data_IF_212829778143
#
_entry.id   IF_212829778143
#
_cell.length_a   1.000
_cell.length_b   1.000
_cell.length_c   1.000
_cell.angle_alpha   90.00
_cell.angle_beta   90.00
_cell.angle_gamma   90.00
#
_symmetry.space_group_name_H-M   'P 1'
#
loop_
_entity.id
_entity.type
_entity.pdbx_description
1 polymer ?
#
# COMPACT_ATOMS: atom_id res chain seq x y z
N UNK A 1 34.32 8.29 -6.05
CA UNK A 1 33.16 9.58 -6.71
C UNK A 1 32.56 8.90 -7.80
N UNK A 2 31.14 9.17 -7.22
CA UNK A 2 30.38 8.38 -8.68
C UNK A 2 28.94 7.78 -7.66
N UNK A 3 28.74 8.78 -6.91
CA UNK A 3 27.13 8.31 -6.41
C UNK A 3 26.32 8.77 -7.74
N UNK A 4 25.60 7.89 -7.98
CA UNK A 4 25.13 7.93 -9.09
C UNK A 4 23.36 8.36 -8.66
N UNK A 5 22.91 9.73 -8.62
CA UNK A 5 21.50 10.65 -8.64
C UNK A 5 20.63 9.83 -8.73
N UNK A 6 20.00 9.16 -7.93
CA UNK A 6 18.87 8.25 -8.44
C UNK A 6 17.22 9.21 -8.52
N UNK A 7 17.39 8.77 -9.80
CA UNK A 7 16.38 9.81 -10.45
C UNK A 7 14.87 9.54 -9.67
N UNK A 8 14.81 9.04 -8.74
CA UNK A 8 13.96 8.09 -8.03
C UNK A 8 12.58 8.98 -7.33
N UNK A 9 11.31 9.25 -7.68
CA UNK A 9 10.31 9.76 -6.82
C UNK A 9 10.44 9.83 -5.43
N UNK A 10 10.98 10.61 -4.32
CA UNK A 10 10.54 10.26 -3.30
C UNK A 10 9.10 10.38 -2.54
N UNK A 11 8.56 9.55 -2.26
CA UNK A 11 7.16 10.12 -1.39
C UNK A 11 6.64 10.10 -0.83
N UNK A 12 6.49 11.73 -0.02
CA UNK A 12 6.07 12.44 1.05
C UNK A 12 3.97 12.02 1.20
N UNK A 13 4.16 11.62 2.10
CA UNK A 13 2.53 11.63 2.46
C UNK A 13 1.57 12.77 2.62
N UNK A 14 1.17 13.36 1.93
CA UNK A 14 0.15 13.87 1.66
C UNK A 14 0.86 15.20 0.91
N UNK A 15 2.16 14.78 0.30
CA UNK A 15 2.45 15.95 -0.93
C UNK A 15 2.42 14.89 -2.31
N UNK A 16 3.47 14.13 -2.00
CA UNK A 16 3.93 13.57 -3.62
C UNK A 16 3.28 11.73 -3.28
N UNK A 17 2.90 11.25 -2.26
CA UNK A 17 2.02 10.24 -1.94
C UNK A 17 0.60 10.44 -2.70
N UNK A 18 0.25 10.14 -3.69
CA UNK A 18 -1.22 10.76 -4.21
C UNK A 18 -1.46 9.17 -5.32
N UNK A 19 -2.61 8.52 -4.78
CA UNK A 19 -3.15 7.49 -5.91
C UNK A 19 -3.83 8.19 -6.36
N UNK A 20 -3.52 8.69 -7.54
CA UNK A 20 -4.52 8.88 -8.10
C UNK A 20 -5.50 7.80 -8.63
N UNK A 21 -6.58 7.76 -8.52
CA UNK A 21 -8.24 7.00 -9.37
C UNK A 21 -7.79 6.84 -10.72
N UNK A 22 -7.72 6.00 -11.47
CA UNK A 22 -8.28 5.64 -12.68
C UNK A 22 -9.24 5.79 -13.42
N UNK A 23 -9.40 6.22 -14.62
CA UNK A 23 -10.79 5.95 -15.24
C UNK A 23 -11.15 4.39 -15.15
N UNK A 24 -10.34 3.34 -15.10
CA UNK A 24 -10.60 2.14 -15.14
C UNK A 24 -10.78 1.62 -14.06
N UNK A 25 -10.26 2.18 -12.65
CA UNK A 25 -10.74 1.87 -11.64
C UNK A 25 -12.04 2.50 -11.21
N UNK A 26 -12.68 3.93 -11.69
CA UNK A 26 -13.82 4.26 -11.42
C UNK A 26 -14.69 3.37 -12.07
N UNK A 27 -14.43 2.87 -13.22
CA UNK A 27 -15.63 2.43 -14.15
C UNK A 27 -15.95 1.19 -13.05
N UNK A 28 -14.57 0.38 -12.91
CA UNK A 28 -14.50 -0.68 -12.48
C UNK A 28 -15.47 -0.42 -11.14
N UNK A 29 -15.24 0.30 -10.03
CA UNK A 29 -16.30 0.93 -9.14
C UNK A 29 -17.98 1.09 -9.30
N UNK A 30 -17.74 2.05 -10.28
CA UNK A 30 -19.50 2.08 -11.48
C UNK A 30 -19.97 1.05 -11.16
N UNK A 31 -19.68 -0.10 -12.24
CA UNK A 31 -19.87 -1.24 -12.35
C UNK A 31 -20.08 -2.48 -10.96
N UNK A 32 -18.92 -2.38 -10.57
CA UNK A 32 -19.29 -3.18 -9.27
C UNK A 32 -19.58 -3.09 -7.86
N UNK A 33 -19.12 -1.90 -7.46
CA UNK A 33 -19.73 -1.50 -6.28
C UNK A 33 -20.41 -0.30 -6.25
N UNK A 34 -21.87 -0.11 -7.23
CA UNK A 34 -22.78 0.91 -6.98
C UNK A 34 -23.63 1.06 -5.51
N UNK A 35 -23.27 0.22 -4.84
CA UNK A 35 -23.97 0.18 -3.38
C UNK A 35 -23.20 0.06 -2.14
N UNK A 36 -21.69 0.73 -1.73
CA UNK A 36 -20.68 0.20 -0.53
C UNK A 36 -21.30 -0.74 0.60
N UNK A 37 -22.99 -1.12 0.51
CA UNK A 37 -23.79 -1.65 1.47
C UNK A 37 -23.24 -3.69 1.06
N UNK A 38 -23.09 -3.61 -0.04
CA UNK A 38 -22.76 -4.71 -1.12
C UNK A 38 -21.57 -5.46 -0.20
N UNK A 39 -20.63 -4.76 0.26
CA UNK A 39 -19.28 -5.37 0.70
C UNK A 39 -19.61 -6.47 2.08
N UNK A 40 -18.68 -7.87 1.78
CA UNK A 40 -19.33 -8.73 2.60
C UNK A 40 -18.48 -8.72 3.83
N UNK A 41 -18.77 -9.37 4.86
CA UNK A 41 -17.53 -9.13 6.18
C UNK A 41 -16.24 -10.03 5.85
N UNK A 42 -16.63 -10.30 5.46
CA UNK A 42 -14.39 -11.53 4.52
C UNK A 42 -14.29 -10.57 4.68
N UNK A 43 -14.49 -9.88 3.38
CA UNK A 43 -13.65 -7.99 2.35
C UNK A 43 -13.23 -7.02 3.85
N UNK A 44 -14.28 -7.20 5.03
CA UNK A 44 -13.60 -5.82 5.59
C UNK A 44 -12.74 -6.69 6.47
N UNK A 45 -11.24 -6.84 6.37
CA UNK A 45 -9.97 -7.21 6.97
C UNK A 45 -9.33 -5.95 7.34
N UNK A 46 -8.17 -6.51 8.18
CA UNK A 46 -6.84 -5.19 8.17
C UNK A 46 -6.13 -5.87 6.73
N UNK A 47 -5.74 -4.74 5.59
CA UNK A 47 -4.64 -5.13 4.71
C UNK A 47 -3.34 -5.34 5.25
N UNK A 48 -3.29 -5.31 6.58
CA UNK A 48 -1.70 -5.92 6.98
C UNK A 48 -1.66 -7.15 7.58
N UNK A 49 -2.61 -7.35 8.54
CA UNK A 49 -3.10 -8.35 9.48
C UNK A 49 -3.88 -9.56 9.60
N UNK A 50 -4.62 -8.96 8.21
CA UNK A 50 -5.66 -9.69 8.31
C UNK A 50 -7.27 -9.86 9.47
N UNK A 51 -6.79 -9.15 10.80
CA UNK A 51 -7.82 -9.00 11.21
C UNK A 51 -9.24 -8.77 10.84
N UNK A 52 -10.32 -9.50 11.18
CA UNK A 52 -11.80 -8.85 10.69
C UNK A 52 -12.32 -7.61 11.45
N UNK A 53 -12.74 -6.66 10.57
CA UNK A 53 -13.14 -5.44 11.30
C UNK A 53 -14.50 -5.63 10.68
N UNK A 54 -15.15 -6.25 10.20
CA UNK A 54 -16.65 -5.71 10.28
C UNK A 54 -17.51 -5.55 11.19
N UNK A 55 -16.85 -6.90 12.35
CA UNK A 55 -17.91 -6.08 13.88
C UNK A 55 -17.59 -4.76 14.25
N UNK A 56 -16.13 -4.13 14.29
CA UNK A 56 -16.22 -3.13 14.62
C UNK A 56 -17.27 -2.53 14.03
N UNK A 57 -17.01 -2.21 12.73
CA UNK A 57 -17.61 -1.48 11.72
C UNK A 57 -19.12 -0.97 11.64
N UNK A 58 -19.77 -2.33 11.86
CA UNK A 58 -21.15 -2.78 12.13
C UNK A 58 -21.55 -1.65 13.67
N UNK A 59 -20.43 -1.60 14.34
CA UNK A 59 -20.65 -1.05 15.83
C UNK A 59 -20.55 0.64 15.56
N UNK A 60 -20.54 1.00 14.65
CA UNK A 60 -19.76 2.37 14.55
C UNK A 60 -18.68 2.43 14.97
N UNK A 61 -17.51 2.12 15.19
CA UNK A 61 -16.58 2.29 15.65
C UNK A 61 -15.73 2.65 14.83
N UNK A 62 -14.53 3.33 15.09
CA UNK A 62 -13.49 4.33 13.90
C UNK A 62 -13.07 3.26 13.04
N UNK A 63 -13.02 3.49 11.92
CA UNK A 63 -12.54 3.44 10.69
C UNK A 63 -10.75 3.88 10.50
N UNK A 64 -9.82 2.85 10.49
CA UNK A 64 -8.78 3.27 9.76
C UNK A 64 -7.81 3.19 8.62
N UNK A 65 -7.99 4.03 7.90
CA UNK A 65 -7.63 4.12 6.54
C UNK A 65 -6.03 4.06 6.34
N UNK A 66 -5.16 3.41 5.67
CA UNK A 66 -4.11 3.19 5.35
C UNK A 66 -3.28 5.13 4.65
N UNK A 67 -2.35 5.75 5.66
CA UNK A 67 -1.60 7.29 5.51
C UNK A 67 -1.96 7.38 3.53
N UNK A 68 -0.90 6.55 3.34
CA UNK A 68 -0.33 6.15 1.75
C UNK A 68 -1.55 5.84 0.83
N UNK A 69 -1.66 4.33 0.75
CA UNK A 69 -2.19 3.65 0.29
C UNK A 69 -4.01 3.56 -0.30
N UNK A 70 -4.26 4.53 1.07
CA UNK A 70 -6.14 4.42 1.12
C UNK A 70 -7.08 3.26 1.23
N UNK A 71 -6.52 2.07 1.59
CA UNK A 71 -6.57 0.72 2.09
C UNK A 71 -7.13 0.83 3.63
N UNK A 72 -8.06 -0.09 3.81
CA UNK A 72 -8.45 -0.51 5.15
C UNK A 72 -7.33 -1.48 6.43
N UNK A 73 -7.41 -0.76 7.31
CA UNK A 73 -6.37 -1.34 8.19
C UNK A 73 -7.17 -1.19 9.74
N UNK A 74 -6.26 -1.56 10.38
CA UNK A 74 -6.69 -2.26 11.96
C UNK A 74 -6.22 -0.68 12.47
N UNK A 75 -6.88 -0.25 14.18
CA UNK A 75 -6.49 0.39 14.73
C UNK A 75 -4.74 0.24 15.21
N UNK A 76 -4.25 -0.57 15.50
CA UNK A 76 -2.97 -1.39 15.76
C UNK A 76 -1.93 -1.12 14.51
N UNK A 77 -2.18 -1.37 13.57
CA UNK A 77 -1.60 -1.49 12.40
C UNK A 77 -1.65 -0.04 11.93
N UNK A 78 -2.31 0.82 11.82
CA UNK A 78 -2.25 2.21 11.56
C UNK A 78 -1.56 2.99 12.41
N UNK A 79 -1.91 2.67 13.97
CA UNK A 79 -1.26 3.77 14.73
C UNK A 79 0.87 2.78 14.65
N UNK A 80 1.11 1.57 14.68
CA UNK A 80 2.31 1.19 14.34
C UNK A 80 2.75 1.43 13.00
N UNK A 81 2.29 1.78 12.12
CA UNK A 81 2.73 2.51 11.07
C UNK A 81 3.21 3.74 10.75
N UNK A 82 2.76 4.84 11.85
CA UNK A 82 3.21 6.23 12.28
C UNK A 82 3.00 7.40 11.42
N UNK A 83 3.62 7.96 10.99
CA UNK A 83 3.40 9.17 9.93
C UNK A 83 3.31 8.49 8.27
N UNK A 84 4.24 7.49 8.31
CA UNK A 84 4.70 7.31 7.01
C UNK A 84 5.84 8.03 6.50
N UNK A 85 6.32 8.53 7.52
CA UNK A 85 7.93 9.37 6.89
C UNK A 85 9.03 8.64 7.21
N UNK A 86 9.70 7.30 6.04
CA UNK A 86 10.41 6.24 6.43
C UNK A 86 11.85 7.07 6.31
N UNK A 87 12.71 6.78 6.83
CA UNK A 87 14.20 6.42 6.49
C UNK A 87 14.73 6.03 5.25
N UNK A 88 15.68 6.35 4.24
CA UNK A 88 16.40 5.69 3.49
C UNK A 88 17.35 4.99 3.44
N UNK A 89 17.70 3.99 2.91
CA UNK A 89 18.84 3.32 3.02
C UNK A 89 20.19 3.72 2.18
N UNK A 90 21.11 3.18 1.97
CA UNK A 90 22.41 3.81 1.36
C UNK A 90 22.14 4.07 -0.05
N UNK A 91 21.29 3.52 -0.93
CA UNK A 91 20.94 3.71 -2.24
C UNK A 91 19.82 4.86 -2.14
N UNK A 92 19.35 5.41 -0.90
CA UNK A 92 17.80 5.89 -0.90
C UNK A 92 16.75 5.67 -1.12
N UNK A 93 16.59 4.25 -0.95
CA UNK A 93 15.12 3.47 -1.25
C UNK A 93 14.85 3.01 0.36
N UNK A 94 13.52 3.15 0.76
CA UNK A 94 12.79 3.41 1.80
C UNK A 94 13.09 1.47 2.46
N UNK A 95 13.94 2.16 4.21
CA UNK A 95 14.13 0.70 4.43
C UNK A 95 12.73 0.08 5.16
N UNK A 96 11.56 0.55 5.00
CA UNK A 96 10.79 -0.13 5.22
C UNK A 96 9.47 -0.43 4.81
N UNK A 97 8.51 -1.82 4.42
CA UNK A 97 7.72 -2.08 3.65
C UNK A 97 6.87 -0.70 3.56
N UNK A 98 6.54 -0.12 2.18
CA UNK A 98 5.27 1.18 2.32
C UNK A 98 3.72 0.31 2.90
N UNK A 99 3.46 -0.90 2.63
CA UNK A 99 2.37 -1.28 3.23
C UNK A 99 2.36 -1.77 4.90
N UNK A 100 2.86 -2.55 5.26
CA UNK A 100 2.89 -2.49 6.72
C UNK A 100 4.01 -1.43 7.76
N UNK A 101 4.94 -0.88 7.01
CA UNK A 101 5.67 -0.64 7.70
C UNK A 101 7.07 -1.56 8.62
N UNK A 102 6.94 -2.77 8.56
CA UNK A 102 8.11 -3.06 8.61
C UNK A 102 9.04 -3.72 7.96
N UNK A 103 10.29 -3.73 8.12
CA UNK A 103 11.79 -4.29 7.44
C UNK A 103 11.51 -5.37 7.15
N UNK A 104 12.92 -6.19 6.48
CA UNK A 104 12.90 -7.60 6.07
C UNK A 104 13.41 -7.41 4.51
N UNK A 105 12.81 -8.30 3.77
CA UNK A 105 13.15 -8.44 2.29
C UNK A 105 11.91 -7.61 1.75
N UNK A 106 12.66 -6.89 1.01
CA UNK A 106 11.48 -5.99 0.21
C UNK A 106 11.94 -5.96 -1.11
N UNK A 107 11.08 -5.62 -1.97
CA UNK A 107 10.92 -5.14 -3.33
C UNK A 107 10.37 -3.83 -4.03
N UNK A 108 11.82 -3.43 -4.31
CA UNK A 108 11.96 -2.14 -4.54
C UNK A 108 11.16 -1.37 -5.61
N UNK A 109 10.51 -0.54 -6.21
CA UNK A 109 10.31 0.08 -7.03
C UNK A 109 11.28 1.10 -8.05
N UNK A 110 11.11 1.00 -9.45
CA UNK A 110 12.04 1.30 -10.20
C UNK A 110 11.92 2.47 -10.52
N UNK A 111 10.87 3.05 -9.72
CA UNK A 111 10.31 4.61 -10.47
C UNK A 111 9.90 5.39 -8.92
N UNK A 112 10.34 4.93 -8.02
CA UNK A 112 10.22 5.70 -6.58
C UNK A 112 10.66 5.19 -5.32
N UNK A 113 10.94 5.86 -4.53
CA UNK A 113 11.67 5.37 -3.53
C UNK A 113 11.10 4.30 -2.62
N UNK A 114 10.03 3.97 -2.95
CA UNK A 114 9.11 3.12 -2.10
C UNK A 114 9.38 0.94 -2.79
N UNK A 115 9.61 1.04 -1.51
CA UNK A 115 9.63 -0.98 -1.24
C UNK A 115 8.55 -1.45 -0.18
N UNK A 116 8.25 -2.84 -1.08
CA UNK A 116 7.25 -3.44 -0.55
C UNK A 116 7.34 -4.75 0.05
N UNK A 117 6.90 -5.15 1.23
CA UNK A 117 7.39 -7.07 1.29
C UNK A 117 6.38 -7.81 0.20
N UNK A 118 6.48 -9.06 -0.01
CA UNK A 118 6.21 -10.42 -0.33
C UNK A 118 4.81 -10.15 0.42
N UNK A 119 4.74 -10.40 1.95
CA UNK A 119 3.69 -10.84 2.72
C UNK A 119 2.50 -9.72 2.25
N UNK A 120 2.97 -8.92 2.06
CA UNK A 120 1.73 -7.39 2.32
C UNK A 120 0.94 -7.78 0.47
N UNK A 121 1.97 -8.43 -0.22
CA UNK A 121 1.39 -8.41 -1.68
C UNK A 121 0.58 -9.41 -1.85
N UNK A 122 1.21 -10.90 -1.21
CA UNK A 122 0.33 -12.08 -1.27
C UNK A 122 -0.77 -12.12 -0.51
N UNK A 123 -0.47 -11.01 0.77
CA UNK A 123 -2.43 -11.19 0.86
C UNK A 123 -3.10 -10.35 0.40
N UNK A 124 -2.82 -9.60 -0.16
CA UNK A 124 -3.75 -8.24 -0.56
C UNK A 124 -4.34 -8.37 -2.06
N UNK A 125 -3.17 -9.47 -2.85
CA UNK A 125 -3.16 -9.37 -4.42
C UNK A 125 -3.06 -10.64 -5.24
N UNK A 126 -3.50 -10.56 -6.41
CA UNK A 126 -3.63 -11.60 -6.68
C UNK A 126 -2.62 -12.85 -7.07
N UNK A 127 -2.03 -13.93 -6.89
CA UNK A 127 -0.91 -14.73 -7.14
C UNK A 127 0.43 -14.14 -8.79
N UNK A 128 -0.82 -14.10 -9.43
CA UNK A 128 -0.21 -13.38 -10.95
C UNK A 128 0.97 -12.65 -11.24
N UNK A 129 0.13 -11.47 -9.94
CA UNK A 129 1.13 -10.24 -9.41
C UNK A 129 2.56 -10.67 -8.98
N UNK A 130 2.63 -11.61 -8.56
CA UNK A 130 4.06 -12.16 -7.64
C UNK A 130 5.12 -12.16 -8.04
N UNK A 131 4.87 -12.00 -9.98
CA UNK A 131 6.19 -12.41 -10.92
C UNK A 131 6.59 -11.57 -10.97
N UNK A 132 5.72 -10.26 -11.32
CA UNK A 132 6.22 -8.89 -11.60
C UNK A 132 7.32 -8.38 -10.33
N UNK A 133 6.88 -8.58 -9.56
CA UNK A 133 8.02 -8.24 -8.47
C UNK A 133 9.38 -8.76 -8.68
N UNK A 134 9.70 -9.13 -9.16
CA UNK A 134 11.06 -9.46 -9.61
C UNK A 134 10.95 -9.46 -10.69
N UNK A 135 10.40 -8.10 -11.86
CA UNK A 135 11.21 -7.31 -12.89
C UNK A 135 12.04 -6.26 -12.42
N UNK A 136 13.32 -6.04 -12.80
CA UNK A 136 13.74 -4.88 -12.65
C UNK A 136 12.94 -3.42 -12.71
N UNK A 137 11.87 -3.57 -13.82
CA UNK A 137 10.88 -2.33 -14.64
C UNK A 137 9.72 -1.92 -13.44
N UNK A 138 9.69 -3.12 -12.49
CA UNK A 138 8.48 -3.00 -11.55
C UNK A 138 8.15 -1.60 -10.90
N UNK A 139 7.09 -1.54 -11.41
CA UNK A 139 6.38 0.03 -10.86
C UNK A 139 5.38 -0.52 -9.46
N UNK A 140 5.75 0.46 -8.35
CA UNK A 140 4.96 -0.15 -6.92
C UNK A 140 3.73 0.31 -7.48
N UNK A 141 2.84 -0.36 -6.35
CA UNK A 141 0.69 0.34 -6.45
C UNK A 141 0.98 1.73 -6.14
N UNK A 142 1.65 2.50 -5.88
CA UNK A 142 1.77 3.87 -6.01
C UNK A 142 2.17 4.66 -7.42
N UNK A 143 3.15 4.12 -8.15
CA UNK A 143 3.31 4.43 -9.20
C UNK A 143 2.11 3.74 -10.17
N UNK A 144 1.58 2.69 -10.08
CA UNK A 144 0.78 1.98 -10.95
C UNK A 144 -0.09 1.40 -9.92
N UNK A 145 -1.52 2.32 -9.61
CA UNK A 145 -2.04 1.90 -8.77
C UNK A 145 -3.28 1.32 -9.47
#
# INVERSE_FOLDING_TARGET
MGGEDTDKIVRIPGETLLIKVSPEELNYRNKYLPDPTILTDEKLVCTVCSVPLAQNIHKGKPIFIHRCLQVLVCEACFNFYGDGCFSADEDGDDKYCRWCGQGGTLYLCSACTCAFCQKCVKLNLKASVLADLENDDWKCYICNP
#
